data_IF_050063337798
#
_entry.id   IF_050063337798
#
_cell.length_a   1.000
_cell.length_b   1.000
_cell.length_c   1.000
_cell.angle_alpha   90.00
_cell.angle_beta   90.00
_cell.angle_gamma   90.00
#
_symmetry.space_group_name_H-M   'P 1'
#
loop_
_entity.id
_entity.type
_entity.pdbx_description
1 polymer ?
#
# COMPACT_ATOMS: atom_id res chain seq x y z
N UNK A 1 -47.57 -43.58 44.28
CA UNK A 1 -46.92 -44.48 42.76
C UNK A 1 -45.02 -44.51 43.53
N UNK A 2 -44.04 -45.26 42.72
CA UNK A 2 -42.91 -45.10 42.67
C UNK A 2 -42.38 -43.85 41.43
N UNK A 3 -41.40 -43.64 42.35
CA UNK A 3 -40.32 -42.96 41.27
C UNK A 3 -39.12 -43.69 40.58
N UNK A 4 -38.79 -43.32 39.41
CA UNK A 4 -37.94 -43.94 38.54
C UNK A 4 -36.90 -42.41 38.12
N UNK A 5 -35.66 -42.43 38.08
CA UNK A 5 -34.87 -41.33 37.85
C UNK A 5 -34.36 -41.68 36.47
N UNK A 6 -34.06 -40.56 35.93
CA UNK A 6 -33.50 -39.91 34.45
C UNK A 6 -32.54 -39.09 34.66
N UNK A 7 -31.53 -39.42 34.97
CA UNK A 7 -29.91 -38.19 34.83
C UNK A 7 -29.46 -38.45 33.63
N UNK A 8 -29.33 -36.99 32.80
CA UNK A 8 -28.46 -36.66 31.65
C UNK A 8 -27.09 -35.66 32.37
N UNK A 9 -26.33 -35.95 31.93
CA UNK A 9 -25.38 -35.57 32.82
C UNK A 9 -24.36 -34.34 31.26
N UNK A 10 -24.68 -32.90 32.06
CA UNK A 10 -23.99 -31.99 30.80
C UNK A 10 -22.90 -31.79 31.31
N UNK A 11 -21.57 -32.08 31.49
CA UNK A 11 -20.15 -32.01 31.87
C UNK A 11 -19.82 -30.37 31.04
N UNK A 12 -19.43 -29.33 31.96
CA UNK A 12 -18.94 -28.22 31.80
C UNK A 12 -17.82 -28.50 31.72
N UNK A 13 -16.76 -28.31 30.43
CA UNK A 13 -15.59 -28.41 30.43
C UNK A 13 -15.22 -27.18 29.96
N UNK A 14 -14.84 -26.68 31.48
CA UNK A 14 -14.51 -25.00 31.69
C UNK A 14 -12.56 -25.29 31.11
N UNK A 15 -12.14 -24.88 29.81
CA UNK A 15 -10.78 -25.35 29.97
C UNK A 15 -10.78 -23.61 29.65
N UNK A 16 -10.27 -22.82 30.86
CA UNK A 16 -9.76 -21.43 31.10
C UNK A 16 -8.21 -21.55 30.83
N UNK A 17 -8.12 -21.05 29.36
CA UNK A 17 -6.82 -20.76 28.96
C UNK A 17 -6.42 -19.23 29.52
N UNK A 18 -4.97 -19.47 30.02
CA UNK A 18 -4.74 -18.51 31.08
C UNK A 18 -4.55 -17.42 30.46
N UNK A 19 -4.66 -16.03 30.47
CA UNK A 19 -4.26 -15.40 30.04
C UNK A 19 -2.56 -14.74 30.32
N UNK A 20 -1.69 -15.01 29.26
CA UNK A 20 -0.42 -15.34 29.35
C UNK A 20 0.11 -13.74 28.84
N UNK A 21 1.63 -13.60 29.39
CA UNK A 21 2.17 -12.07 29.41
C UNK A 21 2.22 -11.88 27.58
N UNK A 22 1.82 -11.03 26.81
CA UNK A 22 2.12 -10.23 26.15
C UNK A 22 2.61 -9.38 26.22
N UNK A 23 4.57 -9.60 26.63
CA UNK A 23 5.42 -8.94 26.34
C UNK A 23 5.34 -8.09 25.59
N UNK A 24 5.24 -6.38 25.91
CA UNK A 24 5.47 -5.29 24.60
C UNK A 24 6.76 -5.33 24.31
N UNK A 25 7.32 -5.78 23.05
CA UNK A 25 8.49 -5.53 22.50
C UNK A 25 8.44 -3.94 22.29
N UNK A 26 9.47 -3.80 23.35
CA UNK A 26 9.25 -1.88 23.50
C UNK A 26 9.57 -1.39 22.07
N UNK A 27 8.55 -0.27 21.03
CA UNK A 27 9.47 0.13 20.24
C UNK A 27 9.81 1.45 20.64
N UNK A 28 11.53 1.44 21.04
CA UNK A 28 12.05 2.46 20.91
C UNK A 28 13.13 2.91 20.03
N UNK A 29 12.46 3.28 18.90
CA UNK A 29 13.29 3.66 18.03
C UNK A 29 14.26 5.02 18.36
N UNK A 30 15.58 5.13 17.97
CA UNK A 30 16.41 5.76 18.17
C UNK A 30 16.07 7.38 18.61
N UNK A 31 16.23 8.07 19.75
CA UNK A 31 15.88 9.34 19.74
C UNK A 31 16.84 9.87 19.58
N UNK A 32 17.41 10.27 18.67
CA UNK A 32 19.08 10.93 17.85
C UNK A 32 19.21 11.16 16.67
N UNK A 33 19.43 12.38 15.87
CA UNK A 33 20.08 11.97 14.84
C UNK A 33 21.42 11.37 14.53
N UNK A 34 22.19 11.44 15.56
CA UNK A 34 23.60 11.41 15.77
C UNK A 34 23.87 9.43 15.63
N UNK A 35 22.76 8.52 15.40
CA UNK A 35 22.83 7.50 16.00
C UNK A 35 22.62 7.13 14.33
N UNK A 36 21.85 7.61 13.55
CA UNK A 36 21.99 7.14 12.16
C UNK A 36 23.17 6.88 11.53
N UNK A 37 24.38 7.69 11.63
CA UNK A 37 25.47 8.22 10.82
C UNK A 37 26.52 6.67 11.05
N UNK A 38 26.29 6.13 12.08
CA UNK A 38 27.22 5.05 12.19
C UNK A 38 26.35 3.11 12.03
N UNK A 39 25.76 3.28 11.68
CA UNK A 39 25.22 2.17 10.67
C UNK A 39 25.39 2.23 9.27
N UNK A 40 26.18 3.15 8.87
CA UNK A 40 26.86 3.57 7.09
C UNK A 40 27.65 2.64 6.96
N UNK A 41 29.00 2.54 7.91
CA UNK A 41 30.54 2.37 8.13
C UNK A 41 30.68 1.29 8.19
N UNK A 42 30.16 0.48 7.45
CA UNK A 42 30.14 -1.07 7.34
C UNK A 42 30.81 -1.97 6.43
N UNK A 43 31.83 -1.84 4.88
CA UNK A 43 32.26 -2.10 4.14
C UNK A 43 33.31 -2.91 5.04
N UNK A 44 32.84 -4.57 4.36
CA UNK A 44 33.68 -5.41 5.00
C UNK A 44 34.83 -5.84 3.29
N UNK A 45 35.76 -5.69 3.20
CA UNK A 45 36.41 -6.53 2.25
C UNK A 45 37.18 -7.71 2.40
N UNK A 46 36.27 -8.78 1.17
CA UNK A 46 36.86 -10.47 1.30
C UNK A 46 37.60 -10.47 -0.12
N UNK A 47 38.81 -10.72 -0.16
CA UNK A 47 39.54 -11.02 -1.11
C UNK A 47 39.33 -12.27 -1.85
N UNK A 48 39.93 -12.15 -2.78
CA UNK A 48 39.62 -13.66 -3.84
C UNK A 48 40.20 -15.26 -3.42
N UNK A 49 39.75 -16.17 -3.58
CA UNK A 49 40.48 -17.33 -4.27
C UNK A 49 39.27 -17.82 -5.37
N UNK A 50 40.20 -17.55 -6.67
CA UNK A 50 39.87 -18.34 -7.48
C UNK A 50 39.90 -20.13 -8.02
N UNK A 51 38.62 -20.63 -8.99
CA UNK A 51 39.00 -21.68 -9.27
C UNK A 51 38.78 -21.40 -10.91
N UNK A 52 39.20 -21.78 -11.58
CA UNK A 52 38.78 -22.17 -13.01
C UNK A 52 37.72 -22.93 -13.70
N UNK A 53 36.89 -22.37 -14.39
CA UNK A 53 36.15 -23.39 -14.85
C UNK A 53 35.47 -23.55 -16.54
N UNK A 54 35.52 -24.22 -17.07
CA UNK A 54 35.99 -24.27 -18.63
C UNK A 54 34.43 -23.00 -19.38
N UNK A 55 34.71 -22.51 -20.27
CA UNK A 55 33.84 -21.95 -21.44
C UNK A 55 33.62 -23.40 -22.34
N UNK A 56 32.68 -24.04 -22.18
CA UNK A 56 32.49 -25.05 -23.43
C UNK A 56 31.00 -24.26 -24.57
N UNK A 57 31.42 -24.31 -25.77
CA UNK A 57 30.51 -23.56 -26.45
C UNK A 57 29.52 -24.28 -27.60
N UNK A 58 28.41 -24.20 -27.58
CA UNK A 58 27.40 -24.20 -28.80
C UNK A 58 26.26 -23.26 -28.97
N UNK A 59 26.94 -22.66 -29.86
CA UNK A 59 25.99 -23.14 -31.52
C UNK A 59 24.67 -23.29 -31.51
N UNK A 60 23.95 -22.34 -32.08
CA UNK A 60 22.71 -22.34 -32.80
C UNK A 60 22.56 -21.07 -33.68
N UNK A 61 22.55 -21.11 -35.01
CA UNK A 61 22.59 -20.24 -35.98
C UNK A 61 21.18 -19.77 -36.57
N UNK A 62 21.05 -18.22 -36.82
CA UNK A 62 19.80 -18.11 -37.55
C UNK A 62 19.70 -17.70 -38.82
N UNK A 63 19.16 -18.86 -39.51
CA UNK A 63 19.20 -18.78 -41.33
C UNK A 63 18.15 -17.39 -41.57
N UNK A 64 18.96 -16.41 -42.15
CA UNK A 64 18.75 -15.32 -43.27
C UNK A 64 17.68 -15.75 -44.37
N UNK A 65 17.14 -14.45 -44.48
CA UNK A 65 16.86 -13.58 -45.89
C UNK A 65 15.48 -14.34 -46.65
N UNK A 66 14.66 -13.29 -47.39
CA UNK A 66 14.27 -13.15 -48.88
C UNK A 66 14.03 -11.79 -48.65
N UNK A 67 14.21 -11.18 -50.01
CA UNK A 67 14.49 -9.89 -49.96
C UNK A 67 14.11 -9.14 -51.94
N UNK A 68 13.35 -8.65 -52.35
CA UNK A 68 13.21 -8.08 -53.47
C UNK A 68 11.81 -6.89 -53.43
N UNK A 69 11.83 -5.79 -53.86
CA UNK A 69 12.20 -5.35 -55.41
C UNK A 69 11.01 -5.59 -56.09
N UNK A 70 10.33 -4.81 -57.17
CA UNK A 70 10.40 -3.24 -57.45
C UNK A 70 8.95 -3.03 -58.17
N UNK A 71 8.49 -1.52 -58.70
CA UNK A 71 8.76 -0.76 -59.37
C UNK A 71 8.07 0.50 -58.80
N UNK A 72 8.58 1.53 -59.61
CA UNK A 72 7.56 2.56 -59.94
C UNK A 72 6.25 2.60 -60.20
N UNK A 73 4.82 3.60 -60.52
CA UNK A 73 5.21 4.69 -61.32
C UNK A 73 4.91 6.27 -60.44
N UNK A 74 5.08 7.12 -61.62
CA UNK A 74 4.73 8.50 -61.47
C UNK A 74 3.11 9.02 -61.27
N UNK A 75 2.71 10.49 -60.95
CA UNK A 75 3.23 11.88 -60.83
C UNK A 75 2.31 12.98 -61.02
N UNK A 76 3.36 14.17 -60.80
CA UNK A 76 2.52 15.54 -60.39
C UNK A 76 1.09 16.14 -59.61
N UNK A 77 0.98 17.09 -58.68
CA UNK A 77 1.84 18.07 -59.02
C UNK A 77 1.77 18.99 -57.75
N UNK A 78 2.62 20.11 -57.20
CA UNK A 78 2.45 21.23 -55.98
C UNK A 78 1.29 21.52 -55.33
N UNK A 79 1.62 21.96 -54.65
CA UNK A 79 2.37 23.13 -54.18
C UNK A 79 3.34 24.15 -52.75
N UNK A 80 4.65 24.67 -53.29
CA UNK A 80 5.42 25.91 -52.66
C UNK A 80 5.54 25.82 -51.11
N UNK A 81 6.70 25.95 -50.54
CA UNK A 81 7.54 26.50 -49.56
C UNK A 81 7.09 26.14 -47.96
N UNK A 82 8.14 25.95 -47.19
CA UNK A 82 9.04 26.92 -47.02
C UNK A 82 10.85 26.12 -46.47
N UNK A 83 11.47 27.03 -45.96
CA UNK A 83 12.88 26.56 -45.74
C UNK A 83 12.88 27.10 -44.24
N UNK A 84 13.40 25.96 -43.06
CA UNK A 84 14.40 26.50 -42.25
C UNK A 84 14.77 24.97 -42.10
N UNK A 85 16.24 24.58 -41.85
CA UNK A 85 17.09 23.60 -41.48
C UNK A 85 17.85 23.96 -40.43
N UNK A 86 17.38 23.63 -39.04
CA UNK A 86 18.26 24.03 -37.53
C UNK A 86 18.16 22.76 -37.04
N UNK A 87 18.87 21.58 -37.21
CA UNK A 87 18.53 20.41 -36.95
C UNK A 87 19.57 20.28 -35.30
N UNK A 88 18.81 20.67 -34.40
CA UNK A 88 19.16 20.85 -32.87
C UNK A 88 18.43 20.32 -31.93
N UNK A 89 19.32 19.05 -31.88
CA UNK A 89 19.17 17.79 -30.45
C UNK A 89 18.70 18.60 -29.23
N UNK A 90 16.95 18.35 -29.05
CA UNK A 90 16.74 18.39 -27.86
C UNK A 90 16.82 17.33 -27.06
N UNK A 91 17.93 16.96 -26.13
CA UNK A 91 17.82 16.03 -25.25
C UNK A 91 16.80 17.06 -24.01
N UNK A 92 15.46 16.34 -24.48
CA UNK A 92 14.87 16.66 -23.00
C UNK A 92 15.16 16.02 -21.65
N UNK A 93 16.08 16.32 -20.87
CA UNK A 93 16.69 15.72 -19.67
C UNK A 93 15.09 15.92 -18.80
N UNK A 94 14.95 14.94 -18.44
CA UNK A 94 13.49 15.13 -17.69
C UNK A 94 14.26 15.03 -16.22
N UNK A 95 15.27 15.73 -15.74
CA UNK A 95 14.96 15.54 -14.28
C UNK A 95 13.92 15.59 -13.45
N UNK A 96 13.59 14.17 -12.56
CA UNK A 96 13.23 14.08 -12.11
C UNK A 96 13.89 14.54 -10.34
N UNK A 97 13.48 15.84 -10.11
CA UNK A 97 13.46 16.66 -9.29
C UNK A 97 13.07 16.29 -7.81
N UNK A 98 14.27 15.32 -7.15
CA UNK A 98 14.15 14.61 -6.12
C UNK A 98 13.84 15.16 -4.87
N UNK A 99 12.55 15.67 -4.60
CA UNK A 99 12.82 16.83 -3.68
C UNK A 99 12.07 15.97 -2.30
N UNK A 100 12.82 15.62 -1.73
CA UNK A 100 12.26 15.02 -0.21
C UNK A 100 11.39 15.71 0.41
N UNK A 101 10.78 15.55 1.41
CA UNK A 101 9.83 16.46 2.20
C UNK A 101 9.99 16.31 3.67
N UNK A 102 10.71 17.05 4.04
CA UNK A 102 10.66 17.29 5.90
C UNK A 102 9.06 17.15 6.00
N UNK A 103 8.92 16.24 6.90
CA UNK A 103 8.10 15.97 7.90
C UNK A 103 7.62 17.37 8.54
N UNK A 104 6.38 18.00 8.95
CA UNK A 104 7.17 19.58 10.07
C UNK A 104 6.87 19.13 11.19
N UNK A 105 6.45 17.61 11.37
CA UNK A 105 6.04 17.31 13.37
C UNK A 105 6.95 16.85 13.67
N UNK A 106 6.73 16.36 15.11
CA UNK A 106 7.72 15.65 16.12
C UNK A 106 6.91 14.07 15.67
N UNK A 107 7.26 12.82 16.40
CA UNK A 107 7.09 11.72 16.43
C UNK A 107 5.95 11.59 17.38
N UNK A 108 4.65 11.01 17.02
CA UNK A 108 3.78 11.02 18.05
C UNK A 108 3.76 9.59 18.56
N UNK A 109 3.46 9.43 19.91
CA UNK A 109 3.96 7.54 20.47
C UNK A 109 2.09 7.64 20.83
N UNK A 110 2.09 6.17 20.74
CA UNK A 110 0.90 5.69 20.55
C UNK A 110 0.89 6.08 22.64
N UNK A 111 -0.84 6.02 22.54
CA UNK A 111 -1.76 6.15 21.63
C UNK A 111 -2.02 7.04 20.82
N UNK A 112 -2.35 7.54 19.78
CA UNK A 112 -2.11 8.59 18.70
C UNK A 112 -2.54 9.89 19.28
N UNK A 113 -1.80 10.78 19.72
CA UNK A 113 -2.12 11.97 20.08
C UNK A 113 -2.87 13.02 19.01
N UNK A 114 -3.83 13.02 18.09
CA UNK A 114 -4.54 13.78 17.40
C UNK A 114 -4.06 15.25 18.03
N UNK A 115 -3.87 15.88 16.99
CA UNK A 115 -3.87 17.96 17.18
C UNK A 115 -5.42 18.23 17.26
N UNK A 116 -6.15 19.15 17.32
CA UNK A 116 -7.06 19.84 17.84
C UNK A 116 -8.00 19.82 16.42
N UNK A 117 -6.79 20.15 15.17
CA UNK A 117 -7.07 20.24 13.95
C UNK A 117 -7.24 18.90 13.31
N UNK A 118 -6.75 18.05 13.75
CA UNK A 118 -6.98 16.44 13.49
C UNK A 118 -8.93 16.10 13.70
N UNK A 119 -8.38 16.43 15.29
CA UNK A 119 -9.71 15.61 15.99
C UNK A 119 -11.09 16.32 15.37
N UNK A 120 -10.96 17.26 15.25
CA UNK A 120 -12.32 18.62 14.18
C UNK A 120 -12.59 17.68 12.86
N UNK A 121 -10.95 17.48 12.10
CA UNK A 121 -11.50 16.77 10.81
C UNK A 121 -12.16 15.50 10.95
N UNK A 122 -11.74 14.39 11.96
CA UNK A 122 -12.13 13.10 12.12
C UNK A 122 -13.76 13.52 12.11
N UNK A 123 -14.08 13.74 13.55
CA UNK A 123 -15.63 14.09 13.79
C UNK A 123 -16.34 15.32 12.71
N UNK A 124 -15.82 15.81 11.83
CA UNK A 124 -16.55 15.87 10.36
C UNK A 124 -16.71 15.19 9.60
N UNK A 125 -15.26 14.08 8.86
CA UNK A 125 -15.86 13.29 8.09
C UNK A 125 -16.67 12.12 8.84
N UNK A 126 -17.00 12.09 9.72
CA UNK A 126 -17.61 10.54 10.55
C UNK A 126 -19.27 11.23 10.83
N UNK A 127 -19.73 12.63 10.66
CA UNK A 127 -20.71 13.50 10.67
C UNK A 127 -21.18 13.61 9.36
N UNK A 128 -19.97 13.02 8.15
CA UNK A 128 -20.48 13.14 6.74
C UNK A 128 -20.38 11.61 6.57
N UNK A 129 -20.05 10.89 7.02
CA UNK A 129 -20.18 9.25 6.88
C UNK A 129 -21.56 8.95 7.71
N UNK A 130 -21.77 9.14 8.35
CA UNK A 130 -23.57 9.03 9.03
C UNK A 130 -24.55 9.76 8.24
N UNK A 131 -24.23 10.81 7.20
CA UNK A 131 -25.42 11.24 6.30
C UNK A 131 -25.27 10.49 5.42
N UNK A 132 -23.91 10.14 5.10
CA UNK A 132 -24.06 9.27 3.77
C UNK A 132 -24.82 8.00 3.56
N UNK A 133 -24.17 7.44 4.46
CA UNK A 133 -25.04 6.04 5.30
C UNK A 133 -26.27 6.41 5.97
N UNK A 134 -27.13 7.05 6.15
CA UNK A 134 -28.79 7.36 6.14
C UNK A 134 -29.18 7.26 5.15
N UNK A 135 -28.68 7.66 3.83
CA UNK A 135 -29.66 7.68 2.60
C UNK A 135 -29.49 6.30 2.02
N UNK A 136 -29.17 4.84 2.68
CA UNK A 136 -29.10 3.79 2.09
C UNK A 136 -28.18 3.46 1.30
N UNK A 137 -27.03 2.70 1.39
CA UNK A 137 -25.99 2.37 0.41
C UNK A 137 -26.64 1.34 -0.23
N UNK A 138 -27.05 1.74 -1.78
CA UNK A 138 -27.72 0.60 -2.35
C UNK A 138 -27.15 -0.65 -2.75
N UNK A 139 -28.45 -2.01 -2.53
CA UNK A 139 -27.15 -2.89 -1.59
C UNK A 139 -26.90 -3.71 -3.30
N UNK A 140 -26.40 -3.18 -4.15
CA UNK A 140 -25.60 -3.86 -5.07
C UNK A 140 -24.88 -2.61 -5.81
N UNK A 141 -23.99 -2.24 -5.02
CA UNK A 141 -22.61 -1.51 -4.95
C UNK A 141 -21.64 -2.52 -5.62
N UNK A 142 -21.00 -1.82 -6.88
CA UNK A 142 -19.67 -2.47 -7.80
C UNK A 142 -19.07 -1.14 -7.97
N UNK A 143 -17.87 -1.66 -7.55
CA UNK A 143 -17.07 -0.01 -7.93
C UNK A 143 -15.81 -0.73 -7.99
N UNK A 144 -15.10 0.25 -9.00
CA UNK A 144 -13.38 -0.01 -8.92
C UNK A 144 -13.04 1.49 -9.04
N UNK A 145 -11.73 1.52 -8.51
CA UNK A 145 -11.03 2.86 -8.94
C UNK A 145 -9.74 2.39 -9.51
N UNK A 146 -9.35 3.05 -10.57
CA UNK A 146 -7.79 2.40 -11.10
C UNK A 146 -6.68 2.80 -10.62
N UNK A 147 -6.01 2.59 -9.36
CA UNK A 147 -5.27 2.58 -8.56
C UNK A 147 -3.81 1.67 -9.32
N UNK A 148 -2.90 2.18 -9.65
CA UNK A 148 -1.91 1.68 -10.42
C UNK A 148 -1.14 0.97 -9.14
N UNK A 149 -0.81 -0.39 -9.57
CA UNK A 149 -0.12 -1.35 -8.94
C UNK A 149 1.59 -1.01 -8.93
N UNK A 150 1.61 -0.40 -7.88
CA UNK A 150 3.88 -0.41 -7.61
C UNK A 150 4.37 -1.09 -6.39
N UNK A 151 5.11 -2.57 -6.85
CA UNK A 151 5.53 -3.45 -6.25
C UNK A 151 6.58 -2.46 -4.90
N UNK A 152 6.23 -2.78 -3.66
CA UNK A 152 7.73 -2.33 -2.99
C UNK A 152 8.97 -3.02 -3.30
N UNK A 153 9.87 -2.20 -3.29
CA UNK A 153 11.22 -2.27 -3.76
C UNK A 153 12.43 -3.26 -3.23
N UNK A 154 11.85 -3.40 -1.45
CA UNK A 154 12.35 -3.95 -0.49
C UNK A 154 11.74 -4.25 0.49
N UNK A 155 11.94 -5.36 1.84
CA UNK A 155 11.15 -5.79 2.23
C UNK A 155 10.08 -4.75 3.78
N UNK A 156 10.27 -3.43 3.76
CA UNK A 156 10.00 -2.38 4.26
C UNK A 156 9.79 -1.54 4.01
N UNK A 157 9.40 -1.48 2.40
CA UNK A 157 8.60 -0.36 1.77
C UNK A 157 7.75 -0.31 1.15
N UNK A 158 6.41 -1.54 2.17
CA UNK A 158 5.06 -1.20 2.06
C UNK A 158 4.41 0.11 1.91
N UNK A 159 4.54 0.82 2.79
CA UNK A 159 4.79 2.46 3.46
C UNK A 159 5.01 2.98 1.82
N UNK A 160 6.09 3.28 1.20
CA UNK A 160 5.77 3.95 0.64
C UNK A 160 5.88 3.89 -1.03
N UNK A 161 5.69 2.61 -1.34
CA UNK A 161 4.95 1.68 -2.16
C UNK A 161 3.62 2.00 -2.37
N UNK A 162 2.93 1.85 -1.18
CA UNK A 162 1.21 2.35 -1.17
C UNK A 162 1.41 3.97 -1.54
N UNK A 163 1.81 4.54 -0.90
CA UNK A 163 2.36 6.25 -1.06
C UNK A 163 2.41 6.62 -2.34
N UNK A 164 3.07 5.60 -3.39
CA UNK A 164 3.49 6.03 -4.58
C UNK A 164 2.29 5.84 -5.51
N UNK A 165 1.37 4.53 -5.06
CA UNK A 165 0.73 4.25 -5.57
C UNK A 165 -0.82 5.10 -5.87
N UNK A 166 -0.97 5.87 -4.39
CA UNK A 166 -2.04 6.80 -4.14
C UNK A 166 -1.99 8.07 -5.06
N UNK A 167 -0.18 8.39 -4.89
CA UNK A 167 -0.16 10.06 -5.50
C UNK A 167 -0.35 9.90 -7.18
N UNK A 168 0.47 8.35 -7.44
CA UNK A 168 0.20 8.33 -9.09
C UNK A 168 -1.32 8.16 -9.45
N UNK A 169 -2.26 7.74 -8.77
CA UNK A 169 -3.33 7.59 -8.97
C UNK A 169 -4.34 9.36 -8.97
N UNK A 170 -3.71 10.16 -8.18
CA UNK A 170 -4.53 11.36 -8.29
C UNK A 170 -3.68 12.43 -8.92
N UNK A 171 -2.58 12.60 -8.79
CA UNK A 171 -1.39 13.16 -9.59
C UNK A 171 -1.19 12.87 -11.38
N UNK A 172 -1.32 11.94 -11.44
CA UNK A 172 -0.28 10.77 -12.93
C UNK A 172 0.85 10.56 -12.76
N UNK A 173 1.58 10.57 -11.50
CA UNK A 173 2.57 10.85 -11.21
C UNK A 173 3.21 11.00 -10.17
N UNK A 174 4.60 10.66 -9.53
CA UNK A 174 5.00 10.03 -7.92
C UNK A 174 6.46 10.21 -7.72
N UNK A 175 7.09 10.60 -6.62
CA UNK A 175 8.14 10.83 -6.39
C UNK A 175 8.74 9.12 -6.25
N UNK A 176 10.14 8.62 -6.16
CA UNK A 176 10.41 6.96 -6.33
C UNK A 176 10.24 6.50 -4.51
N UNK A 177 10.49 5.62 -4.44
CA UNK A 177 10.41 4.81 -2.80
C UNK A 177 11.08 5.24 -1.95
N UNK A 178 12.38 5.35 -2.49
CA UNK A 178 13.80 5.73 -1.47
C UNK A 178 13.35 7.40 -1.11
N UNK A 179 12.56 8.12 -1.81
CA UNK A 179 12.46 9.94 -1.48
C UNK A 179 11.03 9.34 -0.28
N UNK A 180 10.32 9.07 -0.68
CA UNK A 180 9.28 8.77 0.00
C UNK A 180 9.42 8.03 1.04
N UNK A 181 10.55 7.24 1.32
CA UNK A 181 10.96 6.70 2.73
C UNK A 181 11.57 7.34 3.59
N UNK A 182 12.37 8.61 2.81
CA UNK A 182 13.15 9.08 3.84
C UNK A 182 12.44 10.43 4.27
N UNK A 183 11.26 10.89 3.65
CA UNK A 183 10.52 11.96 4.14
C UNK A 183 9.42 11.16 5.05
N UNK A 184 8.87 9.94 4.88
CA UNK A 184 8.23 9.12 6.03
C UNK A 184 9.46 8.73 7.05
N UNK A 185 10.18 8.92 7.63
CA UNK A 185 11.57 8.30 8.18
C UNK A 185 11.07 6.53 8.15
N UNK A 186 11.18 6.04 6.96
CA UNK A 186 11.20 4.78 6.90
C UNK A 186 12.24 3.90 6.86
N UNK A 187 12.41 2.47 8.09
CA UNK A 187 13.88 2.40 8.09
C UNK A 187 13.24 0.79 8.16
N UNK A 188 14.50 0.01 8.16
CA UNK A 188 14.60 -1.69 8.37
C UNK A 188 13.51 -2.29 8.74
N UNK A 189 12.38 -1.55 10.09
CA UNK A 189 11.02 -2.31 10.89
C UNK A 189 10.39 -1.63 10.32
N UNK A 190 10.42 -0.75 9.20
CA UNK A 190 8.89 -0.22 8.09
C UNK A 190 8.57 1.20 8.62
N UNK A 191 7.46 1.66 9.06
CA UNK A 191 6.81 2.95 8.79
C UNK A 191 5.99 3.41 10.02
N UNK A 192 6.07 4.08 10.54
CA UNK A 192 4.66 4.55 11.56
C UNK A 192 3.40 4.92 9.99
N UNK A 193 2.19 4.63 10.72
CA UNK A 193 1.15 4.86 9.64
C UNK A 193 0.81 6.02 9.90
N UNK A 194 0.79 6.85 11.52
CA UNK A 194 0.55 8.02 11.72
C UNK A 194 1.62 9.35 11.03
N UNK A 195 1.57 8.49 10.20
CA UNK A 195 3.05 9.81 8.95
C UNK A 195 2.03 9.73 7.54
N UNK A 196 1.58 9.10 7.22
CA UNK A 196 0.76 8.46 5.42
C UNK A 196 -0.13 9.68 5.17
N UNK A 197 -1.09 10.09 6.15
CA UNK A 197 -1.92 11.04 6.29
C UNK A 197 -1.53 12.57 5.90
N UNK A 198 -0.60 12.64 6.38
CA UNK A 198 0.27 14.21 6.68
C UNK A 198 1.25 14.11 5.46
N UNK A 199 1.55 13.02 4.95
CA UNK A 199 2.50 12.70 3.63
C UNK A 199 1.26 12.81 2.63
N UNK A 200 0.21 12.71 3.02
CA UNK A 200 -0.79 12.78 1.26
C UNK A 200 -1.23 14.23 1.41
N UNK A 201 -1.59 15.06 2.48
CA UNK A 201 -2.39 16.10 2.62
C UNK A 201 -1.03 17.31 2.03
N UNK A 202 0.15 16.42 1.87
CA UNK A 202 1.25 17.61 1.41
C UNK A 202 1.36 17.62 -0.26
N UNK A 203 1.17 16.13 -0.61
CA UNK A 203 1.52 15.45 -2.50
C UNK A 203 0.46 15.43 -2.62
N UNK A 204 -0.70 15.43 -2.34
CA UNK A 204 -1.85 15.71 -3.15
C UNK A 204 -2.85 16.39 -2.70
N UNK A 205 -4.04 17.40 -3.58
CA UNK A 205 -4.86 17.86 -3.01
C UNK A 205 -6.50 17.48 -2.14
N UNK A 206 -6.03 15.93 -1.75
CA UNK A 206 -7.15 15.13 -1.20
C UNK A 206 -6.87 15.08 0.25
N UNK A 207 -7.52 15.65 1.24
CA UNK A 207 -7.60 15.55 2.79
C UNK A 207 -7.56 14.12 3.56
N UNK A 208 -6.45 13.44 3.48
CA UNK A 208 -6.63 12.46 4.44
C UNK A 208 -6.43 12.76 5.98
N UNK A 209 -6.81 11.63 6.85
CA UNK A 209 -6.79 11.79 8.07
C UNK A 209 -6.47 10.19 8.30
N UNK A 210 -5.29 9.85 9.13
CA UNK A 210 -5.69 8.33 10.09
C UNK A 210 -6.34 8.35 11.48
N UNK A 211 -7.34 7.11 11.36
CA UNK A 211 -7.94 6.73 12.55
C UNK A 211 -7.67 5.81 13.37
N UNK A 212 -7.56 5.70 14.91
CA UNK A 212 -6.97 4.43 15.11
C UNK A 212 -8.25 3.85 15.99
N UNK A 213 -8.27 2.56 15.83
CA UNK A 213 -9.65 1.66 16.04
C UNK A 213 -10.80 1.46 15.30
N UNK A 214 -10.65 1.94 14.03
CA UNK A 214 -11.64 1.82 13.51
C UNK A 214 -11.99 0.85 12.95
N UNK A 215 -12.04 -0.68 13.42
CA UNK A 215 -11.98 -1.72 13.41
C UNK A 215 -13.00 -2.35 14.22
N UNK A 216 -13.49 -1.16 15.40
CA UNK A 216 -14.19 -1.46 16.60
C UNK A 216 -16.04 -1.88 16.26
N UNK A 217 -16.25 -1.06 15.01
CA UNK A 217 -17.43 -1.57 14.61
C UNK A 217 -17.48 -2.05 12.77
N UNK A 218 -17.61 -3.16 12.88
CA UNK A 218 -17.43 -3.92 11.19
C UNK A 218 -18.15 -2.76 10.08
N UNK A 219 -19.41 -2.20 10.63
CA UNK A 219 -20.15 -1.57 9.45
C UNK A 219 -19.84 0.05 9.38
N UNK A 220 -19.23 0.68 10.83
CA UNK A 220 -18.36 1.73 10.26
C UNK A 220 -16.98 1.83 9.52
N UNK A 221 -16.45 0.67 10.02
CA UNK A 221 -15.17 0.67 9.29
C UNK A 221 -15.24 0.05 7.50
N UNK A 222 -16.92 -0.44 7.40
CA UNK A 222 -17.08 -0.78 6.14
C UNK A 222 -17.62 0.36 5.06
N UNK A 223 -17.96 1.02 5.79
CA UNK A 223 -19.02 2.70 5.67
C UNK A 223 -17.63 3.38 5.06
N UNK A 224 -16.97 3.56 6.05
CA UNK A 224 -15.57 4.04 5.69
C UNK A 224 -15.12 4.51 4.05
N UNK A 225 -14.96 2.46 3.98
CA UNK A 225 -14.55 2.20 2.69
C UNK A 225 -15.47 2.29 1.95
N UNK A 226 -16.37 2.56 1.72
CA UNK A 226 -17.60 2.25 0.89
C UNK A 226 -17.88 3.99 0.15
N UNK A 227 -18.05 4.81 1.58
CA UNK A 227 -17.76 6.10 1.13
C UNK A 227 -16.77 6.97 0.37
N UNK A 228 -15.74 6.20 0.85
CA UNK A 228 -14.31 7.12 -0.02
C UNK A 228 -14.25 6.33 -1.46
N UNK A 229 -14.37 5.04 -1.72
CA UNK A 229 -14.55 4.42 -3.03
C UNK A 229 -15.59 5.11 -4.00
N UNK A 230 -16.79 5.75 -3.30
CA UNK A 230 -17.97 6.30 -3.89
C UNK A 230 -17.29 7.87 -4.30
N UNK A 231 -16.14 7.89 -3.38
CA UNK A 231 -16.22 9.72 -4.16
C UNK A 231 -14.73 9.18 -4.27
N UNK A 232 -14.46 8.59 -5.10
CA UNK A 232 -12.63 7.92 -6.15
C UNK A 232 -11.52 7.91 -5.22
N UNK A 233 -12.02 7.57 -4.17
CA UNK A 233 -10.72 8.14 -2.97
C UNK A 233 -10.20 6.43 -2.76
N UNK A 234 -8.84 6.11 -2.16
CA UNK A 234 -8.12 4.64 -2.31
C UNK A 234 -8.21 5.01 -0.48
N UNK A 235 -8.16 3.63 0.00
CA UNK A 235 -8.59 3.49 1.88
C UNK A 235 -7.24 2.90 2.15
N UNK A 236 -5.88 3.50 2.97
CA UNK A 236 -4.94 2.30 3.62
C UNK A 236 -5.53 1.45 4.52
N UNK A 237 -5.46 0.25 4.52
CA UNK A 237 -5.36 -0.70 6.01
C UNK A 237 -3.65 -0.49 6.74
N UNK A 238 -3.74 -1.07 7.71
CA UNK A 238 -2.55 -1.52 8.88
C UNK A 238 -3.31 -2.97 9.46
N UNK A 239 -2.42 -3.33 8.79
CA UNK A 239 -2.43 -4.72 8.59
C UNK A 239 -1.75 -6.36 9.09
N UNK A 240 -1.90 -7.33 10.15
CA UNK A 240 -1.22 -8.10 10.72
C UNK A 240 -1.92 -9.42 9.96
N UNK A 241 -1.28 -10.27 9.09
CA UNK A 241 -1.78 -12.15 8.72
C UNK A 241 -0.72 -12.51 8.97
N UNK A 242 -1.75 -13.83 10.22
CA UNK A 242 -0.79 -14.19 11.26
C UNK A 242 -0.49 -15.61 10.65
N UNK A 243 -1.46 -16.27 9.83
CA UNK A 243 -1.10 -17.46 9.33
C UNK A 243 -1.50 -17.56 7.67
N UNK A 244 -1.06 -18.20 6.80
CA UNK A 244 -1.33 -18.46 5.20
C UNK A 244 -2.60 -19.20 5.54
N UNK A 245 -3.71 -18.25 4.49
CA UNK A 245 -4.97 -18.81 4.28
C UNK A 245 -5.79 -17.98 2.58
N UNK A 246 -6.07 -17.46 2.91
CA UNK A 246 -6.86 -16.52 1.83
C UNK A 246 -5.81 -15.63 1.38
N UNK A 247 -5.23 -15.55 2.59
CA UNK A 247 -3.58 -14.40 1.84
C UNK A 247 -2.42 -15.52 1.72
N UNK A 248 -1.50 -15.62 1.01
CA UNK A 248 -0.27 -16.20 0.74
C UNK A 248 0.94 -16.08 1.05
N UNK A 249 0.92 -15.03 2.04
CA UNK A 249 1.88 -14.54 2.67
C UNK A 249 1.62 -14.12 4.59
N UNK A 250 2.60 -14.23 5.33
CA UNK A 250 2.62 -14.09 6.81
C UNK A 250 3.52 -12.33 6.97
N UNK A 251 2.42 -11.68 7.93
CA UNK A 251 3.12 -10.52 8.30
C UNK A 251 2.73 -10.19 9.96
N UNK A 252 3.71 -9.23 10.64
CA UNK A 252 3.16 -8.94 11.73
C UNK A 252 2.51 -7.59 11.37
N UNK A 253 2.82 -6.66 10.70
CA UNK A 253 2.41 -4.95 10.20
C UNK A 253 2.78 -5.20 8.64
N UNK A 254 1.96 -4.62 7.99
CA UNK A 254 2.23 -4.22 6.61
C UNK A 254 0.62 -3.03 6.18
N UNK A 255 0.98 -2.51 4.95
CA UNK A 255 0.07 -1.61 4.41
C UNK A 255 -0.18 -1.82 3.35
N UNK A 256 -1.33 -1.87 2.81
CA UNK A 256 -2.02 -1.68 1.40
C UNK A 256 -2.98 -0.79 1.15
N UNK A 257 -3.71 -0.74 0.14
CA UNK A 257 -4.52 -0.11 -0.27
C UNK A 257 -6.22 -0.71 -0.49
N UNK A 258 -7.17 0.31 -0.41
CA UNK A 258 -8.35 -0.39 -1.08
C UNK A 258 -8.62 0.47 -2.47
N UNK A 259 -9.11 -0.46 -3.74
CA UNK A 259 -9.06 0.09 -4.54
C UNK A 259 -10.50 -0.15 -5.08
N UNK A 260 -11.46 -0.83 -4.80
CA UNK A 260 -13.06 -0.97 -4.89
C UNK A 260 -13.48 -2.06 -3.94
N UNK A 261 -14.57 -1.72 -4.50
CA UNK A 261 -16.04 -2.87 -3.41
C UNK A 261 -17.20 -3.32 -4.28
N UNK A 262 -17.77 -4.60 -3.82
CA UNK A 262 -18.29 -5.14 -4.27
C UNK A 262 -19.27 -5.82 -3.45
N UNK A 263 -20.48 -5.11 -2.66
CA UNK A 263 -21.51 -5.48 -1.96
C UNK A 263 -22.56 -6.60 -2.35
N UNK A 264 -22.56 -7.15 -3.14
CA UNK A 264 -23.18 -7.80 -3.56
C UNK A 264 -22.58 -9.76 -3.19
N UNK A 265 -21.42 -9.19 -4.21
CA UNK A 265 -19.89 -10.99 -3.36
C UNK A 265 -19.57 -10.58 -2.23
N UNK A 266 -20.12 -9.63 -1.54
CA UNK A 266 -19.41 -9.47 0.24
C UNK A 266 -17.67 -9.22 -0.39
N UNK A 267 -17.14 -8.50 -1.21
CA UNK A 267 -15.38 -8.26 -1.27
C UNK A 267 -15.10 -6.67 -1.29
N UNK A 268 -13.47 -7.06 -1.32
CA UNK A 268 -13.12 -5.79 -1.29
C UNK A 268 -11.80 -5.98 -2.41
N UNK A 269 -11.09 -4.75 -3.34
CA UNK A 269 -10.25 -4.97 -3.84
C UNK A 269 -9.01 -4.30 -3.10
N UNK A 270 -8.16 -4.98 -3.22
CA UNK A 270 -6.72 -4.38 -2.42
C UNK A 270 -5.95 -4.26 -3.91
N UNK A 271 -5.28 -3.42 -3.57
CA UNK A 271 -3.75 -3.15 -4.43
C UNK A 271 -2.74 -3.43 -3.17
N UNK A 272 -2.69 -4.23 -3.40
CA UNK A 272 -0.89 -4.66 -2.27
C UNK A 272 0.04 -4.47 -2.69
N UNK A 273 1.46 -3.84 -2.20
CA UNK A 273 2.53 -3.29 -2.91
C UNK A 273 2.98 -4.81 -2.55
N UNK A 274 2.81 -5.96 -2.14
CA UNK A 274 3.41 -7.15 -1.81
C UNK A 274 4.81 -7.45 -3.37
N UNK A 275 5.57 -7.22 -3.28
CA UNK A 275 6.24 -7.54 -4.49
C UNK A 275 6.52 -9.02 -5.08
N UNK A 276 5.69 -9.91 -4.33
CA UNK A 276 5.71 -11.47 -4.97
C UNK A 276 4.48 -12.04 -5.10
N UNK A 277 3.71 -11.22 -4.39
CA UNK A 277 2.13 -11.68 -4.19
C UNK A 277 1.48 -10.42 -4.26
N UNK A 278 1.48 -9.22 -4.48
CA UNK A 278 0.33 -8.51 -4.41
C UNK A 278 -0.17 -7.74 -5.60
N UNK A 279 -0.81 -6.83 -5.97
CA UNK A 279 -1.37 -6.00 -7.10
C UNK A 279 -2.51 -6.04 -6.92
N UNK A 280 -3.40 -6.26 -8.04
CA UNK A 280 -5.41 -5.74 -8.12
C UNK A 280 -5.96 -6.46 -7.62
N UNK A 281 -5.97 -7.29 -6.42
CA UNK A 281 -6.65 -8.41 -5.83
C UNK A 281 -8.40 -8.46 -5.32
N UNK A 282 -9.34 -9.40 -5.55
CA UNK A 282 -10.69 -9.01 -4.82
C UNK A 282 -10.30 -10.61 -3.53
N UNK A 283 -10.61 -10.05 -2.38
CA UNK A 283 -10.69 -10.64 -1.30
C UNK A 283 -12.41 -10.37 -0.56
N UNK A 284 -12.83 -11.92 0.31
CA UNK A 284 -14.01 -11.39 0.80
C UNK A 284 -13.83 -10.39 2.01
N UNK A 285 -14.77 -9.57 2.25
CA UNK A 285 -14.45 -8.55 3.05
C UNK A 285 -14.58 -8.15 4.56
N UNK A 286 -14.49 -10.16 5.20
CA UNK A 286 -14.11 -10.26 6.07
C UNK A 286 -12.92 -10.78 6.67
N UNK A 287 -12.67 -11.48 5.76
CA UNK A 287 -10.95 -11.86 5.86
C UNK A 287 -10.05 -10.22 5.53
N UNK A 288 -10.22 -9.28 5.04
CA UNK A 288 -9.63 -8.19 5.06
C UNK A 288 -9.98 -7.55 6.35
N UNK A 289 -11.05 -7.35 6.45
CA UNK A 289 -11.25 -6.90 8.10
C UNK A 289 -10.81 -7.64 9.13
N UNK A 290 -10.58 -8.83 9.14
CA UNK A 290 -10.07 -10.05 10.15
C UNK A 290 -8.50 -9.34 10.16
N UNK A 291 -7.93 -9.26 9.01
CA UNK A 291 -6.03 -9.12 9.15
C UNK A 291 -6.08 -7.60 9.38
N UNK A 292 -7.00 -6.43 9.36
CA UNK A 292 -6.38 -5.05 9.69
C UNK A 292 -7.07 -5.06 11.32
N UNK A 293 -8.30 -5.65 12.00
CA UNK A 293 -8.87 -5.85 13.18
C UNK A 293 -7.51 -7.04 13.65
N UNK A 294 -6.91 -7.46 13.46
CA UNK A 294 -5.92 -8.28 14.13
C UNK A 294 -4.42 -7.60 14.29
N UNK A 295 -4.09 -6.03 13.87
CA UNK A 295 -3.21 -5.34 13.89
C UNK A 295 -3.47 -5.05 14.98
N UNK A 296 -2.33 -4.35 16.15
CA UNK A 296 -2.72 -3.51 17.34
C UNK A 296 -3.34 -2.08 17.27
N UNK A 297 -2.68 -1.29 16.24
CA UNK A 297 -3.45 -0.17 15.76
C UNK A 297 -5.06 -0.23 15.25
N UNK A 298 -5.79 -1.36 14.73
CA UNK A 298 -6.84 -1.38 14.23
C UNK A 298 -7.09 -0.38 13.60
N UNK A 299 -6.41 0.29 12.69
CA UNK A 299 -6.53 1.34 11.97
C UNK A 299 -6.56 1.85 10.73
N UNK A 300 -6.94 3.02 9.63
CA UNK A 300 -7.13 3.26 8.62
C UNK A 300 -7.05 4.44 8.24
N UNK A 301 -6.54 4.94 7.46
CA UNK A 301 -6.20 6.07 6.53
C UNK A 301 -7.07 6.64 5.58
N UNK A 302 -8.05 7.36 5.69
CA UNK A 302 -9.05 7.97 4.63
C UNK A 302 -8.72 9.09 4.36
#
# INVERSE_FOLDING_TARGET
MKTINSILLLICISTNVSATEYLTSSWKMPTSKSEIANASSGILSSKSKGHNLEISSSFFSPSSIFSSNTDKDSNTTKSNADKSDDTKSSNADKSNDTKSITLPFEYNAMPYKYTSKERELLDQKLEELKRYSKNDFGSDIYRTISVPYFPQENGYYCAPATIKQIMHYFNGTSYDQSDIAESLYTTTVGTDMTYLHKYLNIVTDEQYIYHEKATKDFYEWLDIIIYNIMNDKPVILDVTIKEKGTFPYITSGHFLNISGVDTKNQRLRLTDPNSIHGGNIWYDWTDVYNINNAHFRQAIVW
#
